data_IF_576250576789
#
_entry.id   IF_576250576789
#
_cell.length_a   1.000
_cell.length_b   1.000
_cell.length_c   1.000
_cell.angle_alpha   90.00
_cell.angle_beta   90.00
_cell.angle_gamma   90.00
#
_symmetry.space_group_name_H-M   'P 1'
#
loop_
_entity.id
_entity.type
_entity.pdbx_description
1 polymer ?
#
# COMPACT_ATOMS: atom_id res chain seq x y z
N UNK A 1 52.24 17.98 -36.89
CA UNK A 1 51.45 17.52 -35.55
C UNK A 1 53.20 16.84 -35.10
N UNK A 2 53.79 17.10 -33.95
CA UNK A 2 54.81 16.30 -33.38
C UNK A 2 54.03 15.66 -32.56
N UNK A 3 54.76 14.49 -32.29
CA UNK A 3 54.78 13.56 -31.55
C UNK A 3 54.16 13.72 -29.55
N UNK A 4 54.62 14.46 -29.43
CA UNK A 4 54.21 15.26 -28.26
C UNK A 4 52.99 15.82 -28.09
N UNK A 5 52.24 16.03 -29.11
CA UNK A 5 50.46 16.54 -29.18
C UNK A 5 49.97 15.07 -29.50
N UNK A 6 50.30 14.28 -30.14
CA UNK A 6 49.60 12.66 -30.04
C UNK A 6 49.62 11.97 -28.59
N UNK A 7 50.88 12.29 -28.07
CA UNK A 7 50.93 11.44 -26.80
C UNK A 7 50.38 12.25 -25.86
N UNK A 8 49.56 13.38 -25.72
CA UNK A 8 48.89 14.28 -25.23
C UNK A 8 47.60 13.89 -25.11
N UNK A 9 46.68 13.99 -26.38
CA UNK A 9 45.82 13.83 -26.87
C UNK A 9 45.11 12.46 -26.51
N UNK A 10 46.22 10.94 -26.35
CA UNK A 10 46.22 9.66 -25.92
C UNK A 10 45.83 9.88 -24.23
N UNK A 11 46.64 10.17 -23.25
CA UNK A 11 46.99 10.27 -22.18
C UNK A 11 45.34 11.19 -21.65
N UNK A 12 44.39 12.21 -22.74
CA UNK A 12 43.39 13.08 -22.19
C UNK A 12 42.30 12.04 -22.39
N UNK A 13 42.27 11.40 -23.43
CA UNK A 13 41.46 10.33 -23.86
C UNK A 13 41.01 9.15 -23.04
N UNK A 14 42.21 8.53 -22.47
CA UNK A 14 42.26 7.77 -21.22
C UNK A 14 41.64 7.94 -20.11
N UNK A 15 42.35 9.26 -19.49
CA UNK A 15 41.91 9.93 -18.10
C UNK A 15 40.09 9.92 -18.40
N UNK A 16 39.92 10.17 -19.26
CA UNK A 16 38.08 10.70 -19.87
C UNK A 16 37.52 8.93 -20.07
N UNK A 17 38.01 8.35 -20.43
CA UNK A 17 37.54 6.64 -20.30
C UNK A 17 37.58 5.99 -19.21
N UNK A 18 38.68 6.69 -17.95
CA UNK A 18 38.45 6.11 -16.81
C UNK A 18 37.47 6.76 -15.88
N UNK A 19 37.59 7.66 -15.88
CA UNK A 19 36.14 8.46 -15.48
C UNK A 19 35.20 8.05 -15.57
N UNK A 20 34.95 8.09 -17.04
CA UNK A 20 33.74 7.31 -17.50
C UNK A 20 33.45 6.15 -17.12
N UNK A 21 34.07 5.44 -17.01
CA UNK A 21 34.24 3.44 -16.48
C UNK A 21 33.92 4.10 -14.75
N UNK A 22 34.77 4.70 -14.39
CA UNK A 22 34.70 4.97 -12.71
C UNK A 22 32.85 5.88 -12.57
N UNK A 23 32.53 6.31 -13.49
CA UNK A 23 31.09 7.01 -13.09
C UNK A 23 29.84 5.72 -13.48
N UNK A 24 30.31 4.74 -14.53
CA UNK A 24 29.33 3.86 -14.88
C UNK A 24 29.68 3.26 -13.51
N UNK A 25 30.38 2.70 -13.43
CA UNK A 25 30.57 1.69 -12.14
C UNK A 25 29.59 1.87 -10.94
N UNK A 26 30.13 3.47 -10.42
CA UNK A 26 29.45 4.49 -9.18
C UNK A 26 27.93 4.59 -9.47
N UNK A 27 27.51 4.29 -10.92
CA UNK A 27 25.92 4.49 -10.93
C UNK A 27 25.60 2.79 -11.12
N UNK A 28 25.81 1.85 -11.22
CA UNK A 28 25.76 0.32 -11.40
C UNK A 28 25.76 0.01 -9.47
N UNK A 29 26.77 0.32 -9.30
CA UNK A 29 27.01 0.16 -7.70
C UNK A 29 25.78 0.67 -6.59
N UNK A 30 25.48 2.17 -6.71
CA UNK A 30 24.45 2.84 -6.56
C UNK A 30 23.00 2.16 -6.79
N UNK A 31 22.93 2.03 -8.14
CA UNK A 31 21.54 0.88 -8.55
C UNK A 31 21.57 -0.32 -8.05
N UNK A 32 22.44 -0.86 -7.28
CA UNK A 32 22.65 -2.32 -6.62
C UNK A 32 22.47 -1.89 -5.03
N UNK A 33 22.90 -1.01 -4.30
CA UNK A 33 22.26 -0.54 -2.95
C UNK A 33 20.97 0.02 -2.74
N UNK A 34 20.76 0.30 -3.65
CA UNK A 34 19.01 1.02 -4.14
C UNK A 34 18.05 -0.08 -4.32
N UNK A 35 19.03 -1.20 -4.50
CA UNK A 35 18.06 -2.76 -4.79
C UNK A 35 17.50 -3.56 -3.33
N UNK A 36 18.80 -3.56 -2.67
CA UNK A 36 18.96 -3.70 -1.08
C UNK A 36 18.22 -3.38 -0.31
N UNK A 37 18.46 -1.83 -0.38
CA UNK A 37 17.30 -1.52 1.16
C UNK A 37 16.41 -1.31 0.69
N UNK A 38 15.11 -1.42 -0.51
CA UNK A 38 13.59 -2.20 0.12
C UNK A 38 13.68 -3.13 0.51
N UNK A 39 14.56 -4.40 0.11
CA UNK A 39 14.77 -6.16 0.56
C UNK A 39 14.82 -6.18 2.13
N UNK A 40 15.71 -4.85 2.29
CA UNK A 40 16.24 -5.12 4.10
C UNK A 40 15.08 -4.59 4.95
N UNK A 41 14.20 -3.57 4.29
CA UNK A 41 13.14 -2.68 5.04
C UNK A 41 12.03 -3.57 4.76
N UNK A 42 11.71 -4.41 3.92
CA UNK A 42 10.68 -5.47 3.76
C UNK A 42 10.79 -6.38 4.52
N UNK A 43 12.15 -7.10 4.88
CA UNK A 43 12.32 -8.12 6.01
C UNK A 43 12.17 -7.37 7.53
N UNK A 44 13.11 -6.67 7.87
CA UNK A 44 12.60 -5.77 8.91
C UNK A 44 11.33 -5.16 9.73
N UNK A 45 10.20 -5.44 8.73
CA UNK A 45 8.89 -4.95 8.82
C UNK A 45 8.37 -6.55 9.06
N UNK A 46 9.05 -7.61 8.83
CA UNK A 46 8.91 -9.15 9.26
C UNK A 46 7.66 -9.33 7.82
N UNK A 47 8.02 -10.75 8.07
CA UNK A 47 6.76 -11.30 6.81
C UNK A 47 5.35 -11.40 7.59
N UNK A 48 4.76 -11.15 8.25
CA UNK A 48 3.80 -10.60 9.27
C UNK A 48 3.08 -9.36 8.56
N UNK A 49 3.82 -8.78 7.34
CA UNK A 49 3.53 -7.94 6.51
C UNK A 49 2.26 -8.13 5.39
N UNK A 50 2.58 -9.37 5.24
CA UNK A 50 1.07 -10.06 4.74
C UNK A 50 0.76 -10.64 5.67
N UNK A 51 -0.71 -10.01 6.28
CA UNK A 51 -1.59 -10.37 7.43
C UNK A 51 -1.67 -11.43 7.23
N UNK A 52 -1.72 -13.02 7.82
CA UNK A 52 -2.79 -14.23 7.84
C UNK A 52 -3.81 -13.06 7.94
N UNK A 53 -4.67 -13.54 6.76
CA UNK A 53 -6.00 -12.90 6.93
C UNK A 53 -6.78 -13.88 7.89
N UNK A 54 -6.23 -13.19 9.16
CA UNK A 54 -7.25 -14.00 10.02
C UNK A 54 -8.83 -13.91 9.36
N UNK A 55 -9.58 -15.13 10.12
CA UNK A 55 -10.75 -15.88 9.46
C UNK A 55 -11.79 -14.57 10.21
N UNK A 56 -11.32 -13.86 11.22
CA UNK A 56 -12.07 -13.00 11.49
C UNK A 56 -12.44 -11.48 10.86
N UNK A 57 -11.27 -10.98 9.90
CA UNK A 57 -11.78 -10.28 9.22
C UNK A 57 -13.08 -9.93 8.22
N UNK A 58 -14.11 -9.27 8.23
CA UNK A 58 -15.48 -9.88 7.91
C UNK A 58 -15.13 -8.91 6.30
N UNK A 59 -15.04 -10.50 5.45
CA UNK A 59 -14.01 -10.19 4.17
C UNK A 59 -15.67 -10.09 3.40
N UNK A 60 -15.67 -8.76 2.86
CA UNK A 60 -17.13 -8.41 1.87
C UNK A 60 -17.93 -9.79 1.18
N UNK A 61 -18.77 -9.75 1.38
CA UNK A 61 -19.65 -11.14 1.02
C UNK A 61 -19.19 -11.08 -0.83
N UNK A 62 -19.17 -9.90 -1.11
CA UNK A 62 -18.88 -9.74 -2.94
C UNK A 62 -17.52 -10.57 -2.92
N UNK A 63 -16.45 -10.01 -2.35
CA UNK A 63 -14.89 -10.52 -1.97
C UNK A 63 -14.90 -12.08 -1.98
N UNK A 64 -15.60 -12.50 -0.84
CA UNK A 64 -16.30 -13.61 -0.22
C UNK A 64 -16.33 -14.78 -1.52
N UNK A 65 -17.48 -14.12 -2.16
CA UNK A 65 -17.98 -14.67 -3.35
C UNK A 65 -17.00 -15.36 -4.79
N UNK A 66 -16.39 -13.79 -4.76
CA UNK A 66 -15.24 -13.66 -6.04
C UNK A 66 -14.07 -14.85 -5.73
N UNK A 67 -13.45 -14.82 -4.88
CA UNK A 67 -12.59 -15.51 -4.43
C UNK A 67 -13.01 -16.95 -4.31
N UNK A 68 -14.34 -17.51 -3.70
CA UNK A 68 -14.93 -18.89 -4.14
C UNK A 68 -14.71 -18.77 -5.68
N UNK A 69 -15.58 -18.21 -6.66
CA UNK A 69 -15.77 -18.72 -8.21
C UNK A 69 -13.90 -18.56 -8.63
N UNK A 70 -13.10 -17.95 -8.08
CA UNK A 70 -11.47 -17.81 -8.78
C UNK A 70 -10.82 -19.20 -8.35
N UNK A 71 -11.39 -19.65 -6.82
CA UNK A 71 -10.38 -20.72 -6.53
C UNK A 71 -11.25 -22.20 -7.92
N UNK A 72 -12.22 -22.28 -7.53
CA UNK A 72 -13.22 -23.01 -8.37
C UNK A 72 -12.55 -23.26 -10.07
N UNK A 73 -12.15 -21.64 -10.98
CA UNK A 73 -11.48 -21.64 -11.93
C UNK A 73 -9.91 -21.78 -11.43
N UNK A 74 -9.05 -22.01 -10.74
CA UNK A 74 -7.41 -21.76 -10.59
C UNK A 74 -7.00 -23.42 -10.61
N UNK A 75 -8.07 -24.36 -9.86
CA UNK A 75 -7.75 -25.43 -8.73
C UNK A 75 -8.48 -26.45 -9.78
N UNK A 76 -8.80 -26.09 -11.07
CA UNK A 76 -9.68 -27.19 -12.00
C UNK A 76 -10.64 -27.13 -11.09
N UNK A 77 -11.90 -27.12 -11.37
CA UNK A 77 -13.27 -27.55 -10.52
C UNK A 77 -13.16 -28.63 -10.20
N UNK A 78 -12.61 -29.37 -9.06
CA UNK A 78 -13.05 -30.75 -8.70
C UNK A 78 -14.42 -31.27 -9.02
N UNK A 79 -15.21 -31.26 -9.72
CA UNK A 79 -16.47 -32.07 -10.05
C UNK A 79 -17.11 -32.23 -8.70
N UNK A 80 -16.32 -32.59 -7.38
CA UNK A 80 -17.14 -32.68 -5.96
C UNK A 80 -17.90 -31.07 -5.98
N UNK A 81 -17.36 -30.15 -5.92
CA UNK A 81 -17.41 -28.93 -5.64
C UNK A 81 -18.51 -28.42 -6.08
N UNK A 82 -18.89 -28.75 -7.41
CA UNK A 82 -20.33 -28.51 -8.10
C UNK A 82 -21.29 -29.35 -7.70
N UNK A 83 -20.62 -30.41 -6.89
CA UNK A 83 -21.87 -31.08 -6.60
C UNK A 83 -22.03 -31.15 -4.96
N UNK A 84 -21.20 -30.64 -4.81
CA UNK A 84 -21.90 -29.46 -3.33
C UNK A 84 -21.96 -28.63 -3.11
N UNK A 85 -22.26 -27.51 -3.97
CA UNK A 85 -22.80 -26.75 -4.19
C UNK A 85 -24.17 -26.08 -5.36
N UNK A 86 -25.00 -26.94 -5.26
CA UNK A 86 -26.09 -26.78 -6.56
C UNK A 86 -26.53 -25.52 -6.08
N UNK A 87 -26.60 -24.92 -7.30
CA UNK A 87 -27.20 -23.44 -7.36
C UNK A 87 -26.55 -22.44 -7.45
N UNK A 88 -25.27 -22.43 -6.89
CA UNK A 88 -24.42 -21.70 -6.75
C UNK A 88 -23.92 -20.79 -8.10
N UNK A 89 -24.55 -19.39 -8.17
CA UNK A 89 -24.00 -18.01 -9.27
C UNK A 89 -22.98 -17.69 -9.45
N UNK A 90 -22.39 -17.58 -10.92
CA UNK A 90 -21.22 -16.76 -10.91
C UNK A 90 -21.14 -15.52 -11.10
N UNK A 91 -20.48 -14.40 -10.99
CA UNK A 91 -20.55 -13.17 -11.55
C UNK A 91 -20.71 -13.14 -13.06
N UNK A 92 -19.87 -14.67 -13.83
CA UNK A 92 -20.19 -13.93 -15.33
C UNK A 92 -21.64 -14.85 -15.65
N UNK A 93 -22.20 -15.58 -15.38
CA UNK A 93 -23.61 -16.06 -15.29
C UNK A 93 -24.72 -15.10 -15.12
N UNK A 94 -24.49 -14.29 -14.18
CA UNK A 94 -25.31 -13.40 -13.69
C UNK A 94 -25.25 -12.07 -14.62
N UNK A 95 -24.26 -11.78 -14.74
CA UNK A 95 -23.94 -10.37 -16.16
C UNK A 95 -24.42 -11.03 -17.61
N UNK A 96 -24.39 -12.45 -17.83
CA UNK A 96 -24.68 -12.58 -19.36
C UNK A 96 -26.20 -12.69 -19.41
N UNK A 97 -27.37 -12.73 -18.32
CA UNK A 97 -28.16 -12.25 -18.38
C UNK A 97 -29.00 -11.01 -18.47
N UNK A 98 -30.06 -11.23 -19.68
CA UNK A 98 -30.88 -10.02 -20.65
C UNK A 98 -31.28 -9.04 -19.34
N UNK A 99 -31.35 -8.14 -19.16
CA UNK A 99 -32.50 -7.20 -18.19
C UNK A 99 -34.20 -7.86 -17.92
N UNK A 100 -34.54 -8.41 -18.87
CA UNK A 100 -36.02 -8.89 -18.31
C UNK A 100 -35.42 -10.83 -17.86
N UNK A 101 -34.52 -11.68 -18.38
CA UNK A 101 -34.34 -12.43 -17.52
C UNK A 101 -34.02 -12.04 -16.08
N UNK A 102 -33.34 -11.26 -15.64
CA UNK A 102 -32.60 -10.54 -14.71
C UNK A 102 -33.63 -10.55 -13.40
N UNK A 103 -34.78 -9.76 -14.39
CA UNK A 103 -35.85 -9.17 -13.23
C UNK A 103 -36.80 -10.56 -12.98
N UNK A 104 -36.79 -11.62 -14.71
CA UNK A 104 -37.87 -12.57 -14.22
C UNK A 104 -37.27 -13.73 -13.09
N UNK A 105 -36.04 -14.02 -12.91
CA UNK A 105 -34.94 -14.09 -11.85
C UNK A 105 -35.33 -13.94 -10.35
N UNK A 106 -35.40 -12.83 -10.39
CA UNK A 106 -35.74 -12.15 -9.28
C UNK A 106 -36.85 -12.29 -8.54
N UNK A 107 -38.05 -12.40 -9.73
CA UNK A 107 -39.42 -12.57 -9.49
C UNK A 107 -39.72 -14.15 -8.81
N UNK A 108 -38.67 -14.76 -10.11
CA UNK A 108 -38.96 -16.66 -9.63
C UNK A 108 -38.49 -16.90 -7.76
N UNK A 109 -37.57 -15.69 -7.35
CA UNK A 109 -37.03 -16.03 -5.94
C UNK A 109 -38.23 -15.16 -5.04
N UNK A 110 -39.19 -14.61 -5.44
CA UNK A 110 -40.39 -13.88 -4.65
C UNK A 110 -40.44 -12.15 -4.49
N UNK A 111 -39.04 -11.86 -5.24
CA UNK A 111 -38.68 -10.70 -5.38
C UNK A 111 -38.89 -9.65 -6.52
N UNK A 112 -40.32 -9.18 -6.48
CA UNK A 112 -41.10 -8.45 -7.69
C UNK A 112 -40.55 -6.93 -7.58
N UNK A 113 -39.57 -6.54 -8.54
CA UNK A 113 -38.92 -5.42 -8.70
C UNK A 113 -39.10 -4.56 -9.83
N UNK A 114 -39.62 -3.86 -9.87
CA UNK A 114 -39.61 -2.64 -11.22
C UNK A 114 -37.74 -1.70 -11.99
N UNK A 115 -37.97 -1.94 -12.76
CA UNK A 115 -36.56 -0.48 -12.93
C UNK A 115 -36.49 0.41 -12.61
N UNK A 116 -37.74 1.35 -12.45
CA UNK A 116 -37.84 2.15 -11.04
C UNK A 116 -37.51 2.26 -9.90
N UNK A 117 -38.01 1.06 -9.41
CA UNK A 117 -37.80 0.88 -7.85
C UNK A 117 -36.51 0.53 -7.87
N UNK A 118 -35.58 0.20 -8.27
CA UNK A 118 -33.73 -0.76 -8.28
C UNK A 118 -33.36 0.98 -8.78
N UNK A 119 -33.68 1.89 -9.43
CA UNK A 119 -33.51 3.40 -9.44
C UNK A 119 -33.81 3.65 -8.42
N UNK A 120 -34.79 4.10 -7.76
CA UNK A 120 -35.15 5.09 -6.58
C UNK A 120 -34.11 4.22 -5.08
N UNK A 121 -34.00 2.82 -5.58
CA UNK A 121 -33.24 2.70 -4.24
C UNK A 121 -31.80 2.86 -4.32
N UNK A 122 -31.09 2.87 -5.87
CA UNK A 122 -29.66 3.17 -5.84
C UNK A 122 -29.93 4.85 -5.51
N UNK A 123 -30.86 5.59 -6.14
CA UNK A 123 -30.69 6.96 -5.74
C UNK A 123 -30.62 7.10 -3.99
N UNK A 124 -31.48 6.42 -3.29
CA UNK A 124 -31.03 6.32 -1.72
C UNK A 124 -29.93 6.08 -1.35
N UNK A 125 -28.84 5.76 -2.27
CA UNK A 125 -27.45 5.26 -1.68
C UNK A 125 -26.32 5.92 -1.79
N UNK A 126 -25.42 6.15 -0.82
CA UNK A 126 -24.06 7.16 -1.12
C UNK A 126 -23.68 6.90 -1.89
N UNK A 127 -22.86 7.78 -2.44
CA UNK A 127 -21.90 7.85 -4.28
C UNK A 127 -21.06 6.55 -3.51
N UNK A 128 -20.64 5.47 -3.98
CA UNK A 128 -19.72 4.36 -3.63
C UNK A 128 -20.42 3.43 -2.68
N UNK A 129 -21.74 3.41 -2.68
CA UNK A 129 -22.95 2.88 -2.00
C UNK A 129 -21.99 1.18 -2.24
N UNK A 130 -22.75 0.15 -1.02
CA UNK A 130 -22.61 -1.38 -1.80
C UNK A 130 -23.68 -1.69 -2.15
N UNK A 131 -24.27 -2.23 -3.40
CA UNK A 131 -24.85 -2.90 -3.90
C UNK A 131 -25.66 -4.20 -3.41
N UNK A 132 -24.48 -4.91 -2.82
CA UNK A 132 -24.78 -6.13 -1.78
C UNK A 132 -25.54 -5.71 -0.38
N UNK A 133 -25.01 -4.79 -0.12
CA UNK A 133 -25.95 -4.37 1.49
C UNK A 133 -27.38 -3.28 0.85
N UNK A 134 -27.63 -3.19 -0.35
CA UNK A 134 -28.69 -2.48 -1.14
C UNK A 134 -29.62 -3.64 -0.66
N UNK A 135 -29.43 -4.69 -1.43
CA UNK A 135 -29.92 -5.97 -1.40
C UNK A 135 -30.27 -6.34 -0.01
N UNK A 136 -29.32 -6.54 0.26
CA UNK A 136 -29.29 -7.49 1.99
C UNK A 136 -30.78 -6.36 2.94
N UNK A 137 -30.71 -4.72 3.06
CA UNK A 137 -31.68 -4.25 3.40
C UNK A 137 -32.64 -4.43 2.43
N UNK A 138 -32.81 -4.08 1.44
CA UNK A 138 -34.22 -3.56 0.70
C UNK A 138 -34.68 -4.85 -0.05
N UNK A 139 -34.08 -5.86 -0.47
CA UNK A 139 -34.84 -7.05 -1.00
C UNK A 139 -34.84 -8.13 -0.68
N UNK A 140 -33.90 -8.24 0.34
CA UNK A 140 -33.87 -9.32 1.43
C UNK A 140 -35.67 -9.69 2.39
N UNK A 141 -35.61 -8.45 3.09
CA UNK A 141 -36.66 -8.60 3.52
C UNK A 141 -38.10 -8.26 2.90
N UNK A 142 -38.00 -7.80 1.43
CA UNK A 142 -39.57 -7.98 0.42
C UNK A 142 -39.45 -9.21 -0.15
N UNK A 143 -38.37 -10.26 -0.06
CA UNK A 143 -38.56 -11.43 -0.77
C UNK A 143 -39.85 -12.40 0.63
N UNK A 144 -40.71 -12.87 -0.18
CA UNK A 144 -41.55 -13.35 0.41
C UNK A 144 -41.49 -14.68 1.30
N UNK A 145 -40.51 -15.35 0.67
CA UNK A 145 -40.04 -16.62 1.49
C UNK A 145 -39.30 -15.77 2.63
N UNK A 146 -39.82 -16.92 3.65
CA UNK A 146 -39.11 -16.46 5.13
C UNK A 146 -37.65 -17.12 5.44
N UNK A 147 -36.81 -17.72 4.21
CA UNK A 147 -35.86 -18.10 4.75
C UNK A 147 -35.42 -18.58 2.95
N UNK A 148 -34.75 -17.30 2.16
CA UNK A 148 -34.10 -17.86 1.02
C UNK A 148 -32.94 -19.22 1.37
N UNK A 149 -32.49 -19.82 0.16
CA UNK A 149 -31.31 -20.60 0.79
C UNK A 149 -29.96 -19.92 0.14
N UNK A 150 -28.75 -19.73 0.51
CA UNK A 150 -27.21 -19.47 0.80
C UNK A 150 -27.44 -19.19 -1.00
N UNK A 151 -27.32 -19.87 -1.98
CA UNK A 151 -27.16 -19.70 -3.18
C UNK A 151 -27.93 -18.60 -3.99
N UNK A 152 -29.19 -18.53 -3.41
CA UNK A 152 -30.12 -17.26 -3.98
C UNK A 152 -30.06 -15.84 -3.14
N UNK A 153 -29.32 -16.01 -1.51
CA UNK A 153 -29.46 -14.88 -1.15
C UNK A 153 -27.77 -14.04 -1.79
N UNK A 154 -26.86 -15.00 -2.41
CA UNK A 154 -26.04 -14.64 -2.88
C UNK A 154 -26.45 -14.12 -4.15
N UNK A 155 -27.03 -14.71 -5.08
CA UNK A 155 -27.81 -14.18 -6.67
C UNK A 155 -28.57 -12.76 -6.30
N UNK A 156 -29.12 -12.56 -4.96
CA UNK A 156 -29.58 -11.20 -5.28
C UNK A 156 -28.51 -10.32 -4.49
N UNK A 157 -27.50 -10.51 -4.32
CA UNK A 157 -25.98 -9.58 -4.02
C UNK A 157 -25.66 -9.28 -5.60
N UNK A 158 -25.73 -10.53 -6.70
CA UNK A 158 -24.92 -10.62 -7.46
C UNK A 158 -25.34 -9.15 -8.35
N UNK A 159 -27.53 -10.28 -8.93
CA UNK A 159 -28.39 -8.88 -9.37
C UNK A 159 -28.22 -7.89 -9.07
N UNK A 160 -28.13 -7.13 -7.58
CA UNK A 160 -28.18 -5.54 -6.94
C UNK A 160 -26.47 -5.27 -7.91
N UNK A 161 -25.79 -5.40 -7.95
CA UNK A 161 -24.64 -5.08 -8.63
C UNK A 161 -24.29 -4.84 -9.75
N UNK A 162 -25.01 -6.20 -10.61
CA UNK A 162 -25.56 -5.81 -12.00
C UNK A 162 -26.07 -5.04 -12.41
N UNK A 163 -27.70 -5.09 -12.08
CA UNK A 163 -28.26 -4.25 -12.03
C UNK A 163 -27.93 -2.66 -11.94
N UNK A 164 -27.13 -1.94 -10.56
CA UNK A 164 -26.87 -0.85 -10.49
C UNK A 164 -25.42 -0.52 -11.71
N UNK A 165 -24.78 -1.47 -11.57
CA UNK A 165 -23.69 -1.22 -12.87
C UNK A 165 -24.37 -1.07 -14.47
N UNK A 166 -25.57 -1.44 -14.77
CA UNK A 166 -26.52 -1.29 -15.90
C UNK A 166 -27.08 0.09 -15.89
N UNK A 167 -27.68 0.10 -14.91
CA UNK A 167 -28.84 1.55 -14.34
C UNK A 167 -27.74 2.45 -14.55
N UNK A 168 -26.84 2.37 -13.50
CA UNK A 168 -26.28 3.79 -13.09
C UNK A 168 -24.36 3.40 -13.60
N UNK A 169 -24.24 3.47 -14.73
CA UNK A 169 -22.62 3.20 -15.02
C UNK A 169 -21.62 4.48 -14.77
N UNK A 170 -22.57 5.43 -14.63
CA UNK A 170 -21.79 6.50 -14.43
C UNK A 170 -21.27 7.15 -12.93
N UNK A 171 -22.38 6.07 -12.07
CA UNK A 171 -21.96 5.90 -10.33
C UNK A 171 -21.92 4.59 -9.89
N UNK A 172 -20.89 3.65 -10.11
CA UNK A 172 -20.68 2.18 -9.84
C UNK A 172 -20.55 2.35 -8.07
N UNK A 173 -21.31 0.81 -7.92
CA UNK A 173 -21.35 0.29 -6.64
C UNK A 173 -19.90 0.48 -6.02
N UNK A 174 -19.60 0.07 -4.94
CA UNK A 174 -18.57 -0.10 -4.23
C UNK A 174 -18.16 -1.84 -4.30
N UNK A 175 -19.02 -2.38 -4.92
CA UNK A 175 -18.03 -3.92 -5.46
C UNK A 175 -17.34 -3.90 -7.06
N UNK A 176 -17.30 -2.78 -7.84
CA UNK A 176 -16.87 -2.31 -8.90
C UNK A 176 -15.69 -2.50 -8.12
N UNK A 177 -15.27 -1.21 -7.43
CA UNK A 177 -13.68 -1.10 -6.82
C UNK A 177 -13.22 -2.59 -6.49
N UNK A 178 -14.30 -3.37 -5.84
CA UNK A 178 -13.53 -4.69 -5.10
C UNK A 178 -13.03 -5.10 -6.48
N UNK A 179 -14.14 -5.21 -7.33
CA UNK A 179 -13.64 -6.23 -8.66
C UNK A 179 -12.22 -5.67 -8.86
N UNK A 180 -12.21 -4.43 -9.53
CA UNK A 180 -11.08 -3.84 -9.95
C UNK A 180 -9.69 -4.31 -9.24
N UNK A 181 -9.96 -4.41 -7.57
CA UNK A 181 -8.43 -4.69 -6.54
C UNK A 181 -8.47 -6.74 -6.57
N UNK A 182 -9.58 -7.10 -6.69
CA UNK A 182 -9.65 -8.75 -6.54
C UNK A 182 -8.75 -9.13 -8.29
N UNK A 183 -9.00 -8.39 -9.34
CA UNK A 183 -8.59 -8.55 -10.24
C UNK A 183 -7.17 -8.24 -10.64
N UNK A 184 -6.58 -6.86 -10.35
CA UNK A 184 -5.37 -6.51 -10.02
C UNK A 184 -4.41 -7.38 -9.78
N UNK A 185 -4.88 -8.36 -8.74
CA UNK A 185 -3.72 -8.85 -7.80
C UNK A 185 -3.10 -9.98 -8.49
N UNK A 186 -3.82 -10.30 -9.71
CA UNK A 186 -3.38 -11.63 -10.68
C UNK A 186 -3.00 -11.23 -11.98
N UNK A 187 -2.92 -10.10 -12.63
CA UNK A 187 -2.89 -9.15 -13.95
C UNK A 187 -0.71 -9.11 -14.08
N UNK A 188 -0.43 -9.13 -14.97
CA UNK A 188 0.88 -8.96 -15.30
C UNK A 188 1.05 -7.38 -14.87
N UNK A 189 2.18 -6.62 -14.52
CA UNK A 189 2.12 -5.35 -14.35
C UNK A 189 1.43 -3.97 -14.86
N UNK A 190 2.43 -4.41 -16.36
CA UNK A 190 1.74 -3.50 -16.81
C UNK A 190 -0.20 -3.34 -17.34
N UNK A 191 -0.48 -4.56 -17.20
CA UNK A 191 -1.80 -4.28 -17.16
C UNK A 191 -2.61 -4.24 -15.37
N UNK A 192 -2.01 -4.42 -14.72
CA UNK A 192 -2.14 -3.90 -13.32
C UNK A 192 -2.56 -2.50 -13.03
N UNK A 193 -1.08 -1.67 -13.85
CA UNK A 193 -0.93 -0.34 -13.92
C UNK A 193 -2.55 0.05 -14.73
N UNK A 194 -3.11 -0.51 -15.69
CA UNK A 194 -3.98 -0.17 -16.57
C UNK A 194 -5.45 0.12 -15.29
N UNK A 195 -5.63 -1.06 -15.01
CA UNK A 195 -6.68 -1.57 -13.92
C UNK A 195 -7.09 -0.33 -12.48
N UNK A 196 -4.99 0.05 -12.27
CA UNK A 196 -5.09 0.84 -10.75
C UNK A 196 -4.97 2.41 -11.32
N UNK A 197 -4.79 2.55 -12.62
CA UNK A 197 -5.37 4.18 -13.08
C UNK A 197 -6.44 3.78 -13.77
N UNK A 198 -7.63 3.17 -13.77
CA UNK A 198 -9.27 3.05 -13.78
C UNK A 198 -9.85 3.45 -12.21
N UNK A 199 -8.63 2.55 -11.16
CA UNK A 199 -9.08 2.52 -9.91
C UNK A 199 -9.34 4.19 -9.57
N UNK A 200 -8.34 4.71 -9.97
CA UNK A 200 -7.83 6.05 -9.43
C UNK A 200 -8.81 7.31 -9.70
N UNK A 201 -9.31 7.08 -10.96
CA UNK A 201 -10.25 7.68 -11.84
C UNK A 201 -11.50 7.63 -11.25
N UNK A 202 -11.77 6.20 -10.94
CA UNK A 202 -13.22 5.61 -10.11
C UNK A 202 -13.12 6.91 -8.61
N UNK A 203 -12.20 6.90 -8.03
CA UNK A 203 -12.14 7.06 -6.51
C UNK A 203 -12.21 8.48 -6.81
N UNK A 204 -11.50 9.13 -7.44
CA UNK A 204 -11.63 10.63 -7.88
C UNK A 204 -12.99 10.99 -8.62
N UNK A 205 -13.70 10.59 -8.59
CA UNK A 205 -15.25 11.16 -9.63
C UNK A 205 -16.19 10.90 -8.16
N UNK A 206 -16.15 9.84 -7.19
CA UNK A 206 -16.45 9.08 -6.04
C UNK A 206 -16.63 10.63 -5.43
N UNK A 207 -15.16 10.86 -4.96
CA UNK A 207 -14.77 12.09 -4.07
C UNK A 207 -15.38 13.12 -4.28
N UNK A 208 -15.40 13.82 -5.80
CA UNK A 208 -15.97 14.87 -6.36
C UNK A 208 -16.91 15.08 -6.35
N UNK A 209 -18.14 13.75 -6.15
CA UNK A 209 -19.23 14.10 -5.61
C UNK A 209 -19.74 13.71 -4.10
N UNK A 210 -19.28 14.22 -3.29
CA UNK A 210 -19.10 14.46 -2.07
C UNK A 210 -18.81 12.98 -0.90
N UNK A 211 -18.33 12.41 -1.38
CA UNK A 211 -17.70 11.45 -0.62
C UNK A 211 -18.64 10.40 0.03
N UNK A 212 -18.50 9.77 0.98
CA UNK A 212 -18.85 9.26 1.79
C UNK A 212 -18.84 9.63 3.05
N UNK A 213 -18.26 11.14 3.06
CA UNK A 213 -18.25 12.05 4.17
C UNK A 213 -19.13 12.90 4.29
N UNK A 214 -19.74 13.49 3.35
CA UNK A 214 -20.87 14.11 3.27
C UNK A 214 -22.49 13.28 3.74
N UNK A 215 -22.40 11.96 3.85
CA UNK A 215 -22.97 11.38 4.16
C UNK A 215 -22.85 11.14 5.39
N UNK A 216 -22.48 12.02 6.44
CA UNK A 216 -22.43 11.76 7.93
C UNK A 216 -23.48 11.02 8.41
N UNK A 217 -23.00 9.90 9.49
CA UNK A 217 -24.07 9.12 10.32
C UNK A 217 -25.10 8.17 9.72
N UNK A 218 -25.57 8.53 8.77
CA UNK A 218 -26.88 8.35 8.29
C UNK A 218 -26.54 6.99 7.69
N UNK A 219 -25.46 6.29 7.39
CA UNK A 219 -25.38 5.25 6.58
C UNK A 219 -25.28 4.09 7.80
N UNK A 220 -24.66 4.21 8.79
CA UNK A 220 -24.30 3.11 9.89
C UNK A 220 -23.44 1.85 8.75
N UNK A 221 -22.64 2.44 8.39
CA UNK A 221 -21.66 1.84 7.77
C UNK A 221 -20.37 2.09 8.01
N UNK A 222 -19.59 1.35 8.88
CA UNK A 222 -18.26 1.47 8.90
C UNK A 222 -17.81 0.33 7.91
N UNK A 223 -17.32 1.04 6.78
CA UNK A 223 -17.25 0.37 5.64
C UNK A 223 -15.96 -0.52 6.20
N UNK A 224 -15.33 -1.43 6.44
CA UNK A 224 -14.24 -2.51 6.57
C UNK A 224 -13.46 -2.46 5.61
N UNK A 225 -13.22 -1.34 4.63
CA UNK A 225 -12.45 -0.80 4.11
C UNK A 225 -10.48 -1.06 4.19
N UNK A 226 -10.43 -1.43 5.73
CA UNK A 226 -9.50 -1.82 5.73
C UNK A 226 -8.82 -2.79 4.77
N UNK A 227 -9.21 -3.64 4.10
CA UNK A 227 -9.10 -4.80 3.11
C UNK A 227 -8.79 -4.18 1.77
N UNK A 228 -9.57 -3.06 1.20
CA UNK A 228 -9.73 -2.57 0.03
C UNK A 228 -8.04 -1.52 0.13
N UNK A 229 -8.29 -0.56 1.04
CA UNK A 229 -6.79 0.23 1.29
C UNK A 229 -5.72 -0.44 1.05
N UNK A 230 -5.58 -1.82 1.82
CA UNK A 230 -4.25 -2.39 2.66
C UNK A 230 -4.02 -2.80 0.44
N UNK A 231 -4.50 -3.55 0.19
CA UNK A 231 -4.67 -4.21 -1.20
C UNK A 231 -3.90 -2.80 -2.41
N UNK A 232 -4.89 -1.47 -1.95
CA UNK A 232 -4.57 -0.50 -2.95
C UNK A 232 -2.54 -0.12 -2.54
N UNK A 233 -2.41 -0.11 -1.36
CA UNK A 233 -1.45 0.31 -1.03
C UNK A 233 -0.26 -1.50 -1.18
N UNK A 234 -0.66 -2.48 -1.18
CA UNK A 234 0.43 -3.43 -1.45
C UNK A 234 0.16 -3.46 -3.81
N UNK A 235 -0.88 -2.98 -3.82
CA UNK A 235 -1.01 -3.26 -5.04
C UNK A 235 0.14 -1.88 -5.94
N UNK A 236 0.18 -0.64 -5.29
CA UNK A 236 0.97 0.88 -5.19
C UNK A 236 2.68 0.29 -5.40
N UNK A 237 2.64 -0.80 -4.12
CA UNK A 237 4.54 -0.79 -3.78
C UNK A 237 4.77 -1.94 -4.93
N UNK A 238 4.04 -3.01 -5.36
CA UNK A 238 4.44 -3.90 -6.70
C UNK A 238 4.65 -3.24 -7.89
N UNK A 239 4.03 -2.06 -8.32
CA UNK A 239 3.76 -0.78 -8.99
C UNK A 239 5.39 0.05 -9.22
N UNK A 240 6.11 0.34 -7.66
CA UNK A 240 6.77 1.31 -7.74
C UNK A 240 7.80 2.02 -8.85
N UNK A 241 8.31 0.47 -9.21
CA UNK A 241 9.64 0.73 -9.44
C UNK A 241 9.42 0.70 -10.98
N UNK A 242 8.16 0.02 -12.03
CA UNK A 242 7.96 0.25 -13.28
C UNK A 242 7.22 1.03 -13.26
N UNK A 243 5.96 1.66 -12.26
CA UNK A 243 5.32 2.98 -13.11
C UNK A 243 4.92 3.43 -11.14
N UNK A 244 6.22 4.50 -11.09
CA UNK A 244 5.99 5.63 -9.72
C UNK A 244 5.33 6.41 -9.92
N UNK A 245 4.70 7.08 -10.88
CA UNK A 245 3.77 8.35 -10.67
C UNK A 245 2.37 7.52 -10.00
N UNK A 246 1.86 6.52 -10.75
CA UNK A 246 0.95 5.81 -10.89
C UNK A 246 1.33 5.08 -9.11
N UNK A 247 1.66 4.57 -8.74
CA UNK A 247 2.14 4.14 -7.77
C UNK A 247 1.75 5.78 -6.37
N UNK A 248 2.51 6.58 -6.99
CA UNK A 248 2.16 8.12 -6.07
C UNK A 248 1.07 8.41 -5.91
N UNK A 249 -0.14 8.15 -7.29
CA UNK A 249 -1.06 8.41 -7.37
C UNK A 249 -2.32 7.58 -6.39
N UNK A 250 -2.37 6.43 -6.23
CA UNK A 250 -2.63 5.20 -5.91
C UNK A 250 -2.36 5.48 -4.52
N UNK A 251 -1.12 6.05 -4.01
CA UNK A 251 -0.68 6.26 -2.79
C UNK A 251 -1.47 7.25 -2.04
N UNK A 252 -1.87 8.67 -2.87
CA UNK A 252 -2.17 9.63 -2.09
C UNK A 252 -3.89 9.13 -2.26
N UNK A 253 -4.27 8.59 -3.42
CA UNK A 253 -6.06 8.02 -2.91
C UNK A 253 -6.10 7.16 -1.54
N UNK A 254 -5.58 6.02 -1.11
CA UNK A 254 -5.00 5.45 -0.15
C UNK A 254 -5.13 6.45 0.75
N UNK A 255 -4.09 7.11 0.93
CA UNK A 255 -4.33 7.99 2.19
C UNK A 255 -5.07 9.01 2.49
N UNK A 256 -6.01 9.15 1.39
CA UNK A 256 -7.30 10.45 1.97
C UNK A 256 -8.15 9.60 2.01
N UNK A 257 -8.56 8.33 1.95
CA UNK A 257 -9.24 7.41 1.90
C UNK A 257 -9.36 7.02 3.19
N UNK A 258 -8.16 6.57 3.96
CA UNK A 258 -7.49 6.18 5.20
C UNK A 258 -7.65 7.41 6.26
N UNK A 259 -7.56 8.32 6.04
CA UNK A 259 -7.79 9.76 6.82
C UNK A 259 -8.86 9.52 7.46
N UNK A 260 -10.21 9.41 6.21
CA UNK A 260 -11.66 9.67 6.56
C UNK A 260 -12.21 8.39 6.77
N UNK A 261 -11.66 7.13 6.43
CA UNK A 261 -12.26 5.69 6.98
C UNK A 261 -11.99 4.95 7.97
N UNK A 262 -10.82 5.15 8.71
CA UNK A 262 -10.27 4.63 9.65
C UNK A 262 -10.73 5.08 11.37
N UNK A 263 -11.81 4.88 11.25
CA UNK A 263 -12.21 5.01 13.29
C UNK A 263 -10.84 4.54 13.82
N UNK A 264 -10.52 5.62 14.96
CA UNK A 264 -9.87 5.47 15.88
C UNK A 264 -9.88 3.69 17.25
N UNK A 265 -10.61 3.03 16.42
CA UNK A 265 -11.05 1.57 16.77
C UNK A 265 -10.14 0.42 16.20
N UNK A 266 -9.18 1.01 15.76
CA UNK A 266 -8.49 -0.06 14.63
C UNK A 266 -7.35 -0.03 14.26
N UNK A 267 -6.69 0.29 15.85
CA UNK A 267 -5.09 0.68 15.81
C UNK A 267 -4.30 -0.21 15.45
N UNK A 268 -4.37 -1.71 14.96
CA UNK A 268 -3.57 -2.68 14.20
C UNK A 268 -3.17 -2.01 12.54
N UNK A 269 -4.71 -2.06 12.68
CA UNK A 269 -4.75 -2.15 10.14
C UNK A 269 -4.31 -0.18 10.44
N UNK A 270 -4.05 0.57 11.21
CA UNK A 270 -3.87 2.22 10.84
C UNK A 270 -1.95 2.23 11.39
N UNK A 271 -1.43 1.23 12.26
CA UNK A 271 -0.15 0.88 12.34
C UNK A 271 0.36 0.00 10.71
N UNK A 272 -0.44 -0.87 10.60
CA UNK A 272 -0.05 -2.00 9.51
C UNK A 272 -0.14 -0.92 7.82
N UNK A 273 -1.42 -0.33 7.65
CA UNK A 273 -1.29 0.62 6.81
C UNK A 273 -0.36 1.87 6.32
N UNK A 274 -0.01 2.48 7.78
CA UNK A 274 1.29 3.27 7.87
C UNK A 274 2.14 3.08 7.80
N UNK A 275 2.70 1.55 8.07
CA UNK A 275 4.26 1.36 7.99
C UNK A 275 4.25 0.85 6.29
N UNK A 276 3.15 0.47 5.89
CA UNK A 276 3.03 -0.37 4.31
C UNK A 276 3.52 1.17 3.04
N UNK A 277 2.69 2.74 3.79
CA UNK A 277 2.89 3.80 2.97
C UNK A 277 4.17 4.17 3.03
N UNK A 278 5.08 4.36 4.22
CA UNK A 278 6.36 3.90 4.24
C UNK A 278 7.26 3.73 3.80
N UNK A 279 7.36 2.14 3.32
CA UNK A 279 7.65 1.48 2.65
C UNK A 279 7.56 2.09 1.13
N UNK A 280 6.35 2.39 0.60
CA UNK A 280 6.37 2.84 -0.71
C UNK A 280 7.30 4.12 -0.82
N UNK A 281 6.86 5.42 0.46
CA UNK A 281 7.77 6.38 0.24
C UNK A 281 9.39 6.39 0.21
N UNK A 282 9.76 5.30 0.82
CA UNK A 282 10.77 5.21 0.28
C UNK A 282 11.75 4.56 -0.86
N UNK A 283 10.31 3.42 -1.21
CA UNK A 283 10.18 3.09 -2.92
C UNK A 283 10.63 4.67 -4.05
N UNK A 284 9.79 5.41 -3.01
CA UNK A 284 9.77 6.60 -4.25
C UNK A 284 10.86 7.61 -4.25
N UNK A 285 11.77 7.14 -3.37
CA UNK A 285 12.51 8.35 -2.83
C UNK A 285 12.60 9.51 -2.28
N UNK A 286 11.08 9.76 -1.74
CA UNK A 286 10.89 10.74 -0.41
C UNK A 286 10.77 10.05 1.41
N UNK A 287 12.14 10.33 1.30
CA UNK A 287 12.65 9.79 2.69
C UNK A 287 12.18 10.65 3.56
N UNK A 288 11.89 11.74 3.59
CA UNK A 288 11.67 12.64 4.42
C UNK A 288 10.31 12.48 4.82
N UNK A 289 9.38 12.54 3.77
CA UNK A 289 7.95 11.87 4.58
C UNK A 289 7.86 10.62 5.01
N UNK A 290 8.72 9.82 4.24
CA UNK A 290 8.57 7.87 5.08
C UNK A 290 8.95 8.44 6.55
N UNK A 291 10.24 8.88 6.62
CA UNK A 291 10.73 9.43 8.35
C UNK A 291 9.31 10.22 9.08
N UNK A 292 8.77 11.27 8.50
CA UNK A 292 8.23 11.95 9.54
C UNK A 292 6.56 11.05 9.79
N UNK A 293 6.33 10.03 8.91
CA UNK A 293 4.61 9.38 9.16
C UNK A 293 5.44 8.53 10.23
N UNK A 294 6.94 7.88 10.00
CA UNK A 294 6.92 7.36 11.24
C UNK A 294 6.81 7.87 12.39
N UNK A 295 7.80 8.76 12.75
CA UNK A 295 7.29 9.75 13.86
C UNK A 295 5.90 9.80 13.88
N UNK A 296 5.15 10.29 13.11
CA UNK A 296 3.50 10.54 13.50
C UNK A 296 2.83 9.22 14.31
N UNK A 297 3.33 8.12 13.32
CA UNK A 297 3.10 6.59 13.88
C UNK A 297 3.39 6.65 15.43
N UNK A 298 4.31 6.13 15.77
CA UNK A 298 5.29 6.75 16.95
C UNK A 298 4.70 7.46 18.06
N UNK A 299 4.24 8.65 17.36
CA UNK A 299 3.66 9.77 18.37
C UNK A 299 2.20 9.00 18.81
N UNK A 300 1.58 8.93 17.67
CA UNK A 300 0.19 8.08 18.15
C UNK A 300 0.14 6.46 18.69
N UNK A 301 1.39 5.64 18.69
CA UNK A 301 1.77 4.22 18.75
C UNK A 301 2.72 4.00 19.63
N UNK A 302 3.50 4.61 20.56
CA UNK A 302 4.67 4.54 21.35
C UNK A 302 4.73 3.50 21.76
N UNK A 303 4.38 2.39 21.94
CA UNK A 303 5.01 1.00 22.18
C UNK A 303 5.76 0.36 21.08
N UNK A 304 4.91 0.90 19.73
CA UNK A 304 5.06 -0.13 18.79
C UNK A 304 6.17 -0.29 18.34
N UNK A 305 6.71 -1.58 18.21
CA UNK A 305 8.46 -2.52 17.98
C UNK A 305 8.56 -2.14 16.61
N UNK A 306 8.01 -2.46 15.70
CA UNK A 306 7.95 -2.19 14.25
C UNK A 306 8.38 -1.09 13.91
N UNK A 307 7.34 -0.21 14.13
CA UNK A 307 7.62 1.18 13.78
C UNK A 307 8.90 2.13 14.43
N UNK A 308 9.63 1.39 15.17
CA UNK A 308 10.76 1.68 16.01
C UNK A 308 11.72 1.56 15.29
N UNK A 309 11.81 0.46 14.63
CA UNK A 309 12.90 -1.10 13.99
C UNK A 309 12.95 0.11 12.64
N UNK A 310 11.86 0.32 11.79
CA UNK A 310 11.97 1.03 11.12
C UNK A 310 12.27 2.36 10.60
N UNK A 311 11.95 3.19 11.95
CA UNK A 311 12.33 4.35 12.17
C UNK A 311 13.72 4.80 12.40
N UNK A 312 14.48 3.26 13.26
CA UNK A 312 15.78 3.38 13.37
C UNK A 312 16.39 3.16 12.10
N UNK A 313 16.34 2.31 11.26
CA UNK A 313 16.69 1.97 9.99
C UNK A 313 16.63 3.17 8.89
N UNK A 314 15.28 4.04 8.72
CA UNK A 314 15.53 4.92 8.04
C UNK A 314 16.25 6.25 8.42
N UNK A 315 16.40 6.06 9.79
CA UNK A 315 17.60 7.36 10.12
C UNK A 315 19.10 6.72 9.73
N UNK A 316 18.81 5.33 10.30
CA UNK A 316 20.99 5.19 9.61
C UNK A 316 21.13 5.11 7.95
N UNK A 317 19.60 5.02 7.54
CA UNK A 317 19.89 4.58 5.68
C UNK A 317 20.28 6.35 4.91
N UNK A 318 19.62 7.14 5.90
CA UNK A 318 19.71 9.00 5.34
C UNK A 318 20.59 9.72 6.85
N UNK A 319 21.61 9.37 7.27
CA UNK A 319 22.37 10.03 7.59
C UNK A 319 22.73 11.25 7.11
N UNK A 320 22.44 12.38 7.32
CA UNK A 320 22.88 13.66 6.99
C UNK A 320 23.95 14.19 7.09
N UNK A 321 25.26 13.20 7.44
CA UNK A 321 26.23 13.22 8.65
C UNK A 321 26.32 13.55 10.02
N UNK A 322 24.74 13.33 10.26
CA UNK A 322 24.24 13.87 11.25
C UNK A 322 24.81 12.84 12.87
N UNK A 323 25.72 12.90 13.32
CA UNK A 323 26.04 12.42 14.92
C UNK A 323 24.50 11.94 15.56
N UNK A 324 23.98 12.75 15.78
CA UNK A 324 22.69 12.61 16.76
C UNK A 324 21.62 11.76 16.19
N UNK A 325 21.62 11.44 14.81
CA UNK A 325 20.63 10.93 14.65
C UNK A 325 21.21 9.26 14.56
N UNK A 326 22.41 8.83 14.00
CA UNK A 326 22.68 7.98 14.17
C UNK A 326 22.31 7.36 16.09
N UNK A 327 22.64 8.07 16.83
CA UNK A 327 22.54 8.35 18.10
C UNK A 327 21.07 7.42 18.71
N UNK A 328 19.87 8.24 17.94
CA UNK A 328 18.49 8.54 17.90
C UNK A 328 18.14 6.80 17.28
N UNK A 329 18.78 6.94 16.26
CA UNK A 329 18.66 5.41 15.82
C UNK A 329 19.12 4.10 16.57
N UNK A 330 19.78 3.67 17.34
CA UNK A 330 20.39 2.87 18.19
C UNK A 330 19.92 2.99 19.54
N UNK A 331 19.43 4.28 19.59
CA UNK A 331 18.76 4.45 21.09
C UNK A 331 16.46 3.85 20.43
N UNK A 332 16.42 3.96 19.64
CA UNK A 332 15.34 3.56 19.21
C UNK A 332 15.17 1.60 18.95
N UNK A 333 16.41 1.29 18.51
CA UNK A 333 17.03 0.39 18.50
C UNK A 333 16.67 -0.84 19.49
N UNK A 334 17.69 -0.13 20.59
CA UNK A 334 18.21 -0.58 21.62
C UNK A 334 16.42 -0.44 22.80
N UNK A 335 15.91 0.13 22.35
CA UNK A 335 14.21 0.40 23.19
C UNK A 335 13.21 -0.99 23.06
N UNK A 336 13.94 -0.84 21.26
CA UNK A 336 12.32 -2.47 21.06
C UNK A 336 12.76 -3.94 21.41
N UNK A 337 14.31 -3.81 21.73
CA UNK A 337 14.54 -5.10 22.71
C UNK A 337 14.17 -4.94 24.10
N UNK A 338 13.63 -4.20 24.72
CA UNK A 338 13.27 -4.18 26.15
C UNK A 338 12.20 -4.58 26.25
N UNK A 339 11.16 -4.60 25.20
CA UNK A 339 9.68 -4.71 24.68
C UNK A 339 9.63 -6.13 25.04
N UNK A 340 10.81 -6.91 25.25
CA UNK A 340 10.04 -8.72 25.38
C UNK A 340 10.04 -9.57 24.06
N UNK A 341 9.88 -8.79 22.83
CA UNK A 341 9.73 -9.07 21.44
C UNK A 341 11.41 -8.92 20.80
N UNK A 342 11.93 -10.07 21.40
CA UNK A 342 13.29 -10.17 20.68
C UNK A 342 12.88 -11.64 19.24
N UNK A 343 13.16 -10.94 18.31
CA UNK A 343 13.19 -11.43 16.88
C UNK A 343 14.40 -12.07 17.23
N UNK A 344 14.58 -13.56 17.23
CA UNK A 344 16.08 -14.25 16.86
C UNK A 344 16.32 -14.41 15.88
N UNK A 345 16.50 -13.01 14.98
CA UNK A 345 16.70 -13.39 13.56
C UNK A 345 18.48 -12.39 13.59
N UNK A 346 19.72 -13.30 13.03
CA UNK A 346 20.60 -12.86 12.47
C UNK A 346 20.41 -11.52 11.85
N UNK A 347 19.71 -11.16 10.56
CA UNK A 347 19.48 -10.42 10.18
C UNK A 347 19.22 -8.93 10.72
N UNK A 348 18.60 -8.97 12.15
CA UNK A 348 18.21 -7.98 13.42
C UNK A 348 19.50 -7.42 13.70
N UNK A 349 20.18 -8.14 14.34
CA UNK A 349 21.59 -8.13 15.18
C UNK A 349 22.56 -7.51 13.68
N UNK A 350 22.25 -7.79 12.97
CA UNK A 350 23.48 -7.12 11.92
C UNK A 350 23.29 -5.57 11.52
N UNK A 351 22.09 -4.96 11.51
CA UNK A 351 21.39 -4.21 11.34
C UNK A 351 21.98 -2.94 12.61
N UNK A 352 21.93 -3.66 13.68
CA UNK A 352 22.25 -2.82 14.96
C UNK A 352 23.54 -2.53 14.95
N UNK A 353 24.56 -3.47 14.51
CA UNK A 353 26.03 -3.64 14.20
C UNK A 353 26.32 -2.70 13.40
N UNK A 354 25.60 -2.51 12.40
CA UNK A 354 26.22 -1.25 11.15
C UNK A 354 25.70 -0.38 12.01
N UNK A 355 24.50 0.16 12.93
CA UNK A 355 24.16 1.74 12.94
C UNK A 355 25.26 1.83 13.98
N UNK A 356 26.18 0.59 14.76
CA UNK A 356 26.52 1.26 15.60
C UNK A 356 27.97 1.68 15.38
N UNK A 357 28.16 1.07 14.50
CA UNK A 357 29.60 0.92 13.87
C UNK A 357 29.78 2.37 12.43
N UNK A 358 28.27 2.99 12.38
CA UNK A 358 28.96 3.98 11.45
C UNK A 358 28.66 5.24 12.56
N UNK A 359 28.09 4.78 13.52
CA UNK A 359 28.38 5.95 14.91
C UNK A 359 29.87 6.03 15.27
N UNK A 360 30.72 5.16 15.71
CA UNK A 360 32.54 5.07 16.05
C UNK A 360 33.14 5.68 14.43
N UNK A 361 32.80 4.92 13.45
CA UNK A 361 33.50 6.05 12.28
C UNK A 361 32.87 7.26 12.15
N UNK A 362 31.86 7.64 12.87
CA UNK A 362 31.59 9.04 12.67
C UNK A 362 32.28 9.92 13.82
N UNK A 363 32.63 9.50 14.52
CA UNK A 363 33.48 9.66 16.31
C UNK A 363 34.67 9.82 15.57
N UNK A 364 35.44 8.99 15.32
CA UNK A 364 36.77 8.66 14.95
C UNK A 364 37.19 10.10 14.26
N UNK A 365 36.04 10.30 12.94
CA UNK A 365 36.52 11.12 11.84
C UNK A 365 36.26 12.51 12.53
N UNK A 366 35.38 13.03 13.54
CA UNK A 366 35.45 14.39 14.36
C UNK A 366 36.86 13.85 15.65
N UNK A 367 37.48 13.36 15.97
CA UNK A 367 38.60 13.14 16.41
C UNK A 367 39.90 13.67 15.72
N UNK A 368 39.61 13.28 14.41
CA UNK A 368 40.68 13.47 13.58
C UNK A 368 40.66 14.95 13.09
N UNK A 369 39.77 15.29 12.51
CA UNK A 369 39.75 17.13 12.49
C UNK A 369 40.19 17.68 13.27
N UNK A 370 39.91 17.64 14.94
CA UNK A 370 39.95 18.26 15.89
C UNK A 370 41.60 18.06 16.57
N UNK A 371 42.00 17.36 16.62
CA UNK A 371 43.38 16.59 15.97
C UNK A 371 44.57 17.42 15.19
N UNK A 372 44.11 17.83 13.73
CA UNK A 372 44.45 18.56 12.53
C UNK A 372 44.58 20.00 12.95
N UNK A 373 43.54 20.61 13.50
CA UNK A 373 44.06 22.22 13.58
C UNK A 373 45.51 22.22 13.79
N UNK A 374 46.46 23.33 13.12
CA UNK A 374 47.30 23.22 13.60
C UNK A 374 47.44 25.00 14.49
N UNK A 375 47.73 24.51 15.44
CA UNK A 375 47.97 25.35 16.28
C UNK A 375 48.72 26.84 15.96
N UNK A 376 48.92 27.34 14.58
CA UNK A 376 49.28 28.02 14.59
C UNK A 376 49.32 29.67 15.49
N UNK A 377 50.12 29.44 16.58
CA UNK A 377 49.84 31.02 17.51
C UNK A 377 51.05 31.78 16.74
N UNK A 378 50.59 32.36 15.72
CA UNK A 378 51.42 33.50 15.15
C UNK A 378 51.90 34.14 16.49
N UNK A 379 53.34 34.48 17.06
CA UNK A 379 53.68 35.01 17.57
C UNK A 379 53.52 36.85 17.60
N UNK A 380 52.74 37.61 18.36
CA UNK A 380 52.67 39.13 18.04
C UNK A 380 54.38 39.37 18.27
N UNK A 381 54.89 39.97 17.36
CA UNK A 381 55.95 40.74 17.58
C UNK A 381 55.71 41.93 18.25
N UNK A 382 55.96 42.05 19.32
CA UNK A 382 56.37 43.71 19.98
C UNK A 382 57.40 44.34 19.41
N UNK A 383 56.48 45.00 18.39
CA UNK A 383 57.44 46.34 17.72
C UNK A 383 57.31 47.23 18.87
N UNK A 384 58.27 47.78 19.14
CA UNK A 384 58.97 48.98 20.15
C UNK A 384 59.19 50.42 18.90
N UNK A 385 58.57 51.25 19.17
CA UNK A 385 59.05 52.47 18.40
C UNK A 385 59.15 53.52 19.37
N UNK A 386 60.52 54.45 19.01
CA UNK A 386 60.70 55.43 20.42
C UNK A 386 60.01 56.71 19.52
#
# INVERSE_FOLDING_TARGET
>A
MSQQQHRSAQRRAEKRHRREVERRRARTSARKEDSVRPDRLRRLAGDDLVPSVDEETVVHPYLSHRYRERELLVRGTPWRWRREMPGFWTHAEVAALADDALFAALAERGLVVSRTDVLAHIARMPAGGSAWRMSRIHWLPAVRSRSLPAPDRDFLGLAAVELWRRLRPEDPPLESLLAILADAEDLPDDDRAGQLAGLIRFLAAVRARGGPDDAGEVSGVRLPLGGPYTRMVILAFRLVEKHPQLAADVLAEAEHWAEHTFVDEYGADRLFLGRMLVLVCVELGREDDAERRLRALLAQFPGDPATRRLLAVQLHENPHDDRSRLVEALELWDSTRSAGDEPEDDDFQQVRDEIAESLRLHDAAGESAAAGAPGGAIPSGTSGVA
#
